data_IF_455136358514
#
_entry.id   IF_455136358514
#
_cell.length_a   1.000
_cell.length_b   1.000
_cell.length_c   1.000
_cell.angle_alpha   90.00
_cell.angle_beta   90.00
_cell.angle_gamma   90.00
#
_symmetry.space_group_name_H-M   'P 1'
#
loop_
_entity.id
_entity.type
_entity.pdbx_description
1 polymer ?
#
# COMPACT_ATOMS: atom_id res chain seq x y z
N UNK A 1 37.30 40.27 7.58
CA UNK A 1 36.00 39.47 6.97
C UNK A 1 36.64 39.42 5.26
N UNK A 2 36.70 37.87 5.25
CA UNK A 2 37.37 37.49 4.02
C UNK A 2 35.94 36.55 3.28
N UNK A 3 35.57 36.91 1.97
CA UNK A 3 34.44 35.88 1.70
C UNK A 3 35.41 35.19 0.44
N UNK A 4 35.52 33.45 1.16
CA UNK A 4 35.61 33.01 -0.37
C UNK A 4 34.44 32.10 -1.00
N UNK A 5 34.76 32.19 -2.01
CA UNK A 5 33.50 32.32 -3.15
C UNK A 5 33.94 30.36 -3.47
N UNK A 6 32.98 29.54 -3.12
CA UNK A 6 33.03 28.53 -3.98
C UNK A 6 32.45 28.08 -5.11
N UNK A 7 33.37 27.61 -5.89
CA UNK A 7 32.45 27.47 -7.37
C UNK A 7 31.78 26.06 -7.07
N UNK A 8 30.61 26.93 -7.31
CA UNK A 8 29.39 25.46 -7.45
C UNK A 8 29.78 24.53 -9.09
N UNK A 9 30.26 23.69 -8.77
CA UNK A 9 30.45 22.87 -10.09
C UNK A 9 28.79 22.21 -10.67
N UNK A 10 28.04 22.82 -11.19
CA UNK A 10 26.79 22.43 -12.01
C UNK A 10 27.12 20.88 -12.74
N UNK A 11 26.93 19.81 -12.11
CA UNK A 11 27.12 18.65 -12.86
C UNK A 11 25.74 18.47 -13.66
N UNK A 12 25.86 18.65 -15.24
CA UNK A 12 24.70 18.17 -15.93
C UNK A 12 24.71 16.90 -16.27
N UNK A 13 23.80 16.21 -15.41
CA UNK A 13 23.48 14.67 -15.87
C UNK A 13 22.18 14.34 -17.43
N UNK A 14 22.89 13.92 -18.07
CA UNK A 14 22.36 14.22 -19.50
C UNK A 14 21.50 12.27 -18.92
N UNK A 15 20.26 12.30 -19.13
CA UNK A 15 19.41 11.06 -18.96
C UNK A 15 19.27 10.77 -20.36
N UNK A 16 19.73 9.34 -20.81
CA UNK A 16 19.51 8.75 -22.12
C UNK A 16 18.35 7.94 -21.80
N UNK A 17 17.34 8.36 -22.09
CA UNK A 17 16.07 7.13 -22.27
C UNK A 17 16.36 6.76 -23.46
N UNK A 18 16.61 4.76 -23.31
CA UNK A 18 16.20 3.99 -24.11
C UNK A 18 14.44 3.83 -24.11
N UNK A 19 13.74 3.50 -24.70
CA UNK A 19 12.47 2.89 -25.25
C UNK A 19 12.88 2.01 -26.26
N UNK A 20 12.43 0.61 -25.60
CA UNK A 20 12.75 -0.19 -26.59
C UNK A 20 11.61 -1.34 -26.34
N UNK A 21 10.52 -1.40 -26.97
CA UNK A 21 9.44 -2.38 -27.25
C UNK A 21 10.38 -3.56 -27.91
N UNK A 22 9.71 -4.59 -27.80
CA UNK A 22 9.81 -5.78 -28.58
C UNK A 22 8.59 -6.89 -28.36
N UNK A 23 7.88 -6.32 -29.56
CA UNK A 23 6.70 -7.32 -29.86
C UNK A 23 7.30 -8.77 -30.29
N UNK A 24 7.06 -9.42 -29.71
CA UNK A 24 7.03 -11.01 -30.97
C UNK A 24 6.17 -11.76 -31.21
N UNK A 25 5.57 -11.36 -32.28
CA UNK A 25 4.11 -12.74 -32.24
C UNK A 25 4.61 -13.59 -32.64
N UNK A 26 4.21 -14.59 -32.12
CA UNK A 26 4.18 -16.00 -33.42
C UNK A 26 2.97 -16.37 -34.03
N UNK A 27 3.15 -16.43 -35.57
CA UNK A 27 1.80 -16.90 -36.04
C UNK A 27 1.68 -18.24 -35.95
N UNK A 28 0.47 -18.90 -36.00
CA UNK A 28 0.44 -20.57 -36.27
C UNK A 28 -0.98 -21.00 -35.67
N UNK A 29 -2.07 -21.46 -36.15
CA UNK A 29 -2.43 -21.51 -37.71
C UNK A 29 -2.55 -22.80 -38.23
N UNK A 30 -4.09 -22.78 -38.02
CA UNK A 30 -5.29 -23.87 -38.78
C UNK A 30 -4.96 -25.28 -38.05
N UNK A 31 -5.84 -26.47 -37.70
CA UNK A 31 -7.20 -26.22 -38.55
C UNK A 31 -8.35 -26.88 -37.96
N UNK A 32 -9.60 -27.37 -38.35
CA UNK A 32 -10.45 -27.66 -37.91
C UNK A 32 -10.35 -29.22 -38.64
N UNK A 33 -10.98 -30.53 -37.97
CA UNK A 33 -11.83 -31.33 -38.44
C UNK A 33 -12.40 -32.11 -37.62
N UNK A 34 -13.72 -32.70 -37.52
CA UNK A 34 -14.39 -33.93 -36.62
C UNK A 34 -15.89 -34.00 -36.16
N UNK A 35 -16.53 -33.66 -37.94
CA UNK A 35 -17.86 -34.40 -38.16
C UNK A 35 -17.83 -35.59 -36.84
N UNK A 36 -19.34 -35.41 -36.46
CA UNK A 36 -20.15 -36.58 -36.40
C UNK A 36 -21.45 -35.99 -36.21
N UNK A 37 -22.43 -36.66 -37.54
CA UNK A 37 -23.66 -36.22 -37.82
C UNK A 37 -24.75 -37.01 -36.94
N UNK A 38 -25.86 -36.24 -37.18
CA UNK A 38 -27.00 -37.38 -37.05
C UNK A 38 -28.23 -36.56 -35.44
N UNK A 39 -29.59 -35.92 -35.84
CA UNK A 39 -30.91 -36.35 -36.66
C UNK A 39 -31.98 -35.50 -35.96
N UNK A 40 -32.10 -35.00 -37.00
CA UNK A 40 -33.90 -34.45 -36.80
C UNK A 40 -34.45 -35.00 -35.55
N UNK A 41 -35.67 -34.98 -34.95
CA UNK A 41 -36.74 -35.40 -34.98
C UNK A 41 -37.68 -34.10 -33.94
N UNK A 42 -39.00 -33.76 -34.46
CA UNK A 42 -40.01 -33.23 -33.54
C UNK A 42 -40.83 -33.87 -32.67
N UNK A 43 -41.53 -33.39 -31.09
CA UNK A 43 -41.94 -33.71 -30.93
C UNK A 43 -43.15 -33.06 -29.75
N UNK A 44 -43.90 -32.66 -30.00
CA UNK A 44 -45.20 -31.95 -28.89
C UNK A 44 -45.68 -32.45 -27.85
N UNK A 45 -45.77 -31.78 -26.93
CA UNK A 45 -46.63 -32.91 -25.79
C UNK A 45 -46.89 -31.48 -25.04
N UNK A 46 -48.61 -31.37 -24.57
CA UNK A 46 -48.99 -30.54 -24.14
C UNK A 46 -48.78 -30.88 -22.45
N UNK A 47 -49.24 -29.99 -21.80
CA UNK A 47 -49.85 -30.04 -20.83
C UNK A 47 -50.25 -29.12 -19.40
N UNK A 48 -50.80 -28.22 -19.64
CA UNK A 48 -50.90 -27.22 -18.92
C UNK A 48 -51.55 -27.41 -17.69
N UNK A 49 -51.66 -27.71 -16.60
CA UNK A 49 -52.28 -27.77 -15.19
C UNK A 49 -51.63 -26.49 -13.96
N UNK A 50 -52.59 -25.75 -13.14
CA UNK A 50 -52.23 -24.57 -12.15
C UNK A 50 -52.19 -25.39 -10.90
N UNK A 51 -51.37 -24.17 -10.21
CA UNK A 51 -51.55 -25.00 -8.18
C UNK A 51 -51.26 -22.96 -8.06
N UNK A 52 -52.12 -22.73 -6.82
CA UNK A 52 -51.99 -21.38 -6.27
C UNK A 52 -50.89 -21.03 -5.27
N UNK A 53 -50.92 -19.63 -5.56
CA UNK A 53 -49.85 -19.37 -4.15
C UNK A 53 -50.32 -19.42 -2.91
N UNK A 54 -49.80 -20.85 -2.32
CA UNK A 54 -50.32 -20.53 -0.82
C UNK A 54 -48.69 -19.70 0.26
N UNK A 55 -48.94 -18.51 0.79
CA UNK A 55 -49.00 -18.23 1.86
C UNK A 55 -47.64 -18.33 2.47
N UNK A 56 -47.68 -16.83 2.91
CA UNK A 56 -46.69 -15.96 3.97
C UNK A 56 -45.50 -16.64 4.62
N UNK A 57 -44.10 -17.05 4.65
CA UNK A 57 -43.52 -16.72 5.61
C UNK A 57 -43.16 -15.23 6.19
N UNK A 58 -44.25 -14.76 7.71
CA UNK A 58 -44.01 -14.06 8.20
C UNK A 58 -43.24 -14.61 9.79
N UNK A 59 -41.38 -14.69 10.04
CA UNK A 59 -41.57 -14.11 11.50
C UNK A 59 -41.01 -12.44 11.31
N UNK A 60 -41.17 -11.38 12.13
CA UNK A 60 -40.76 -10.31 12.72
C UNK A 60 -40.10 -10.90 13.51
N UNK A 61 -38.34 -10.64 13.16
CA UNK A 61 -37.37 -10.66 14.25
C UNK A 61 -36.82 -9.63 14.38
N UNK A 62 -36.78 -9.35 15.86
CA UNK A 62 -36.31 -7.72 16.04
C UNK A 62 -35.12 -7.44 15.43
N UNK A 63 -34.68 -6.58 14.64
CA UNK A 63 -32.97 -6.04 14.49
C UNK A 63 -32.91 -5.63 16.23
N UNK A 64 -31.71 -6.99 16.70
CA UNK A 64 -31.41 -6.65 18.18
C UNK A 64 -30.30 -5.65 18.04
N UNK A 65 -30.20 -4.55 18.84
CA UNK A 65 -29.33 -3.53 18.98
C UNK A 65 -27.91 -3.59 18.38
N UNK A 66 -27.39 -3.39 17.10
CA UNK A 66 -25.95 -3.76 16.55
C UNK A 66 -25.53 -2.34 17.66
N UNK A 67 -24.38 -2.92 18.72
CA UNK A 67 -23.18 -2.44 18.98
C UNK A 67 -22.90 -1.42 17.95
N UNK A 68 -22.94 -0.40 17.85
CA UNK A 68 -21.80 0.45 17.14
C UNK A 68 -20.65 0.39 18.01
N UNK A 69 -19.98 -0.48 17.51
CA UNK A 69 -18.49 -0.53 17.77
C UNK A 69 -18.16 0.53 17.08
N UNK A 70 -17.64 1.72 17.84
CA UNK A 70 -16.88 3.08 17.65
C UNK A 70 -15.50 2.11 17.04
N UNK A 71 -14.89 2.37 15.88
CA UNK A 71 -13.21 1.45 14.99
C UNK A 71 -12.50 3.23 16.23
N UNK A 72 -12.28 2.26 17.59
CA UNK A 72 -11.33 2.67 18.23
C UNK A 72 -9.95 1.98 18.03
N UNK A 73 -9.88 1.43 17.17
CA UNK A 73 -8.55 0.77 16.42
C UNK A 73 -7.71 1.85 16.30
N UNK A 74 -6.72 1.99 16.78
CA UNK A 74 -5.40 2.62 16.44
C UNK A 74 -4.73 1.13 16.08
N UNK A 75 -4.33 1.05 14.59
CA UNK A 75 -3.83 0.60 14.26
C UNK A 75 -2.75 -0.50 14.87
N UNK A 76 -2.72 -1.24 15.23
CA UNK A 76 -1.58 -2.43 15.91
C UNK A 76 -0.35 -3.25 14.86
N UNK A 77 0.71 -2.81 14.76
CA UNK A 77 1.66 -3.07 13.50
C UNK A 77 1.91 -4.29 14.12
N UNK A 78 1.53 -5.10 13.03
CA UNK A 78 2.59 -6.52 13.31
C UNK A 78 4.02 -6.76 13.28
N UNK A 79 4.48 -7.67 13.78
CA UNK A 79 5.60 -7.95 13.82
C UNK A 79 6.98 -7.54 12.18
N UNK A 80 6.99 -6.15 12.72
CA UNK A 80 8.05 -5.97 12.13
C UNK A 80 9.45 -5.49 13.07
N UNK A 81 10.92 -5.94 12.33
CA UNK A 81 11.70 -5.42 13.25
C UNK A 81 12.09 -3.93 13.39
N UNK A 82 11.10 -3.73 14.52
CA UNK A 82 10.72 -2.27 14.63
C UNK A 82 10.99 -2.23 15.93
N UNK A 83 12.10 -1.10 16.22
CA UNK A 83 12.75 -0.98 17.57
C UNK A 83 11.25 0.10 18.21
N UNK A 84 11.31 -0.42 19.26
CA UNK A 84 10.15 0.42 20.88
C UNK A 84 10.26 1.95 20.53
N UNK A 85 11.62 2.21 20.10
CA UNK A 85 12.19 4.15 20.06
C UNK A 85 11.18 4.53 19.09
N UNK A 86 10.52 3.67 17.81
CA UNK A 86 10.01 4.20 16.81
C UNK A 86 8.38 3.85 16.99
N UNK A 87 7.52 5.03 16.83
CA UNK A 87 6.38 5.12 16.57
C UNK A 87 6.01 5.82 15.74
N UNK A 88 4.21 4.95 14.79
CA UNK A 88 3.90 5.66 13.65
C UNK A 88 3.25 7.52 14.23
N UNK A 89 3.91 8.19 13.12
CA UNK A 89 2.64 9.61 13.10
C UNK A 89 1.83 9.41 12.47
N UNK A 90 1.50 11.51 11.68
CA UNK A 90 0.58 11.32 10.77
C UNK A 90 1.20 11.15 9.79
N UNK A 91 -0.16 10.55 8.72
CA UNK A 91 0.51 10.31 7.13
C UNK A 91 -0.91 11.58 6.36
N UNK A 92 0.25 11.25 4.92
CA UNK A 92 -0.57 12.83 4.51
C UNK A 92 0.04 12.63 3.03
N UNK A 93 -0.13 13.75 2.04
CA UNK A 93 0.17 14.09 0.72
C UNK A 93 0.83 15.40 0.52
N UNK A 94 2.04 15.01 0.10
CA UNK A 94 2.71 16.38 -0.64
C UNK A 94 1.58 17.03 -1.73
N UNK A 95 1.87 18.59 -2.44
CA UNK A 95 1.72 18.96 -3.30
C UNK A 95 1.76 18.33 -4.39
N UNK A 96 3.17 17.43 -4.62
CA UNK A 96 3.67 16.18 -5.59
C UNK A 96 2.60 15.08 -5.69
N UNK A 97 1.53 14.83 -5.20
CA UNK A 97 1.05 13.74 -5.11
C UNK A 97 1.52 12.54 -4.67
N UNK A 98 2.53 12.89 -4.02
CA UNK A 98 3.59 11.81 -3.40
C UNK A 98 3.24 11.27 -1.48
N UNK A 99 2.54 10.15 -1.45
CA UNK A 99 2.46 10.09 -0.18
C UNK A 99 3.66 10.81 1.22
N UNK A 100 3.58 10.94 2.29
CA UNK A 100 4.40 10.98 3.12
C UNK A 100 3.88 10.32 4.96
N UNK A 101 4.82 10.07 5.45
CA UNK A 101 4.60 9.45 7.05
C UNK A 101 5.35 10.69 7.64
N UNK A 102 5.10 11.40 8.80
CA UNK A 102 5.95 11.58 10.04
C UNK A 102 6.15 10.32 11.08
N UNK A 103 7.38 10.02 11.43
CA UNK A 103 7.95 9.08 12.14
C UNK A 103 8.27 9.61 13.94
N UNK A 104 7.38 9.40 14.66
CA UNK A 104 8.35 9.83 16.35
C UNK A 104 9.15 8.94 16.64
N UNK A 105 10.45 9.09 17.01
CA UNK A 105 11.37 8.38 17.30
C UNK A 105 11.64 8.78 18.52
N UNK A 106 12.08 7.88 19.40
CA UNK A 106 12.21 8.99 21.23
C UNK A 106 13.33 7.44 21.58
N UNK A 107 14.61 8.57 21.61
CA UNK A 107 15.47 8.08 22.11
C UNK A 107 16.03 7.73 23.80
N UNK A 108 15.54 7.19 23.86
CA UNK A 108 15.80 6.46 25.62
C UNK A 108 17.72 6.25 25.95
N UNK A 109 18.12 6.03 25.00
CA UNK A 109 19.68 5.85 25.43
C UNK A 109 20.27 7.70 25.47
N UNK A 110 21.70 7.24 26.81
CA UNK A 110 21.92 8.27 27.01
C UNK A 110 22.91 8.58 25.65
N UNK A 111 23.43 8.03 24.75
CA UNK A 111 24.34 8.81 23.60
C UNK A 111 23.06 9.18 22.31
N UNK A 112 23.94 9.52 21.40
CA UNK A 112 23.24 9.60 20.03
C UNK A 112 23.18 8.02 19.29
N UNK A 113 21.95 7.99 18.66
CA UNK A 113 21.79 6.56 17.95
C UNK A 113 21.47 7.29 16.77
N UNK A 114 21.49 6.59 15.83
CA UNK A 114 21.19 6.07 13.94
C UNK A 114 19.84 5.51 14.21
N UNK A 115 18.54 5.68 13.50
CA UNK A 115 17.33 4.76 13.00
C UNK A 115 17.73 5.00 11.25
N UNK A 116 17.01 3.83 11.13
CA UNK A 116 16.99 3.31 9.71
C UNK A 116 15.44 2.21 9.71
N UNK A 117 14.36 3.74 8.61
CA UNK A 117 13.02 3.42 8.83
C UNK A 117 12.50 2.94 7.16
N UNK A 118 11.99 2.26 7.35
CA UNK A 118 10.90 1.75 6.20
C UNK A 118 9.47 1.73 6.43
N UNK A 119 8.93 2.96 5.40
CA UNK A 119 7.55 3.00 5.87
C UNK A 119 6.98 2.60 3.97
N UNK A 120 5.88 1.31 4.75
CA UNK A 120 4.68 1.11 4.04
C UNK A 120 3.67 2.17 3.70
N UNK A 121 3.00 2.78 2.57
CA UNK A 121 2.09 3.22 1.85
C UNK A 121 0.86 2.24 1.25
N UNK A 122 0.24 1.84 2.15
CA UNK A 122 -1.12 1.12 1.33
C UNK A 122 -2.26 1.80 1.31
N UNK A 123 -3.26 0.93 0.97
CA UNK A 123 -4.67 0.83 0.41
C UNK A 123 -5.80 0.87 1.20
N UNK A 124 -7.16 1.03 0.77
CA UNK A 124 -8.00 0.13 2.94
C UNK A 124 -7.41 -0.85 3.09
N UNK A 125 -7.24 -1.47 1.70
CA UNK A 125 -7.28 -3.51 2.08
C UNK A 125 -6.21 -4.15 2.44
N UNK A 126 -5.22 -2.69 2.78
CA UNK A 126 -3.26 -3.24 3.29
C UNK A 126 -2.52 -3.83 2.06
N UNK A 127 -2.73 -3.33 0.67
CA UNK A 127 -1.99 -3.74 -0.57
C UNK A 127 -0.74 -2.50 -0.71
N UNK A 128 -0.19 -2.69 -0.79
CA UNK A 128 1.21 -1.79 -1.09
C UNK A 128 0.98 -0.94 -2.24
N UNK A 129 0.90 0.06 -2.09
CA UNK A 129 0.43 1.64 -2.84
C UNK A 129 1.94 1.92 -3.66
N UNK A 130 3.01 2.35 -2.59
CA UNK A 130 4.47 2.65 -2.55
C UNK A 130 5.20 2.73 -1.25
N UNK A 131 6.46 2.32 -0.94
CA UNK A 131 7.27 2.77 0.44
C UNK A 131 8.15 3.95 0.21
N UNK A 132 8.49 4.06 1.33
CA UNK A 132 9.61 5.05 1.75
C UNK A 132 10.42 4.98 2.51
N UNK A 133 11.83 5.42 2.62
CA UNK A 133 12.62 4.78 3.41
C UNK A 133 13.56 5.94 3.78
N UNK A 134 14.21 6.16 4.71
CA UNK A 134 14.98 7.38 5.28
C UNK A 134 16.02 6.05 6.17
N UNK A 135 17.76 6.90 5.98
CA UNK A 135 18.65 6.49 6.71
C UNK A 135 18.94 7.18 7.49
N UNK A 136 20.00 6.25 8.38
CA UNK A 136 21.15 7.51 9.75
C UNK A 136 20.47 8.39 9.70
N UNK A 137 19.22 8.49 10.50
CA UNK A 137 18.27 9.43 11.25
C UNK A 137 18.75 9.55 12.42
N UNK A 138 19.42 10.48 12.58
CA UNK A 138 20.06 11.07 14.04
C UNK A 138 18.98 11.35 14.92
N UNK A 139 19.41 10.83 16.60
CA UNK A 139 18.30 11.21 17.56
C UNK A 139 19.41 11.24 18.73
N UNK A 140 19.69 12.70 18.98
CA UNK A 140 20.57 12.39 20.41
C UNK A 140 19.96 12.18 21.87
N UNK A 141 20.56 11.50 22.40
CA UNK A 141 20.85 10.99 23.92
C UNK A 141 19.22 11.50 24.54
N UNK A 142 18.89 11.21 24.72
CA UNK A 142 17.28 11.06 25.82
C UNK A 142 16.30 12.28 25.16
N UNK A 143 16.48 12.00 23.98
CA UNK A 143 15.84 13.22 22.77
C UNK A 143 14.21 12.57 22.35
N UNK A 144 14.04 13.28 21.58
CA UNK A 144 12.46 12.54 20.68
C UNK A 144 12.77 13.57 18.94
N UNK A 145 12.51 12.74 17.83
CA UNK A 145 12.95 13.83 16.67
C UNK A 145 11.33 13.02 16.11
N UNK A 146 10.67 14.03 14.97
CA UNK A 146 10.19 13.40 14.26
C UNK A 146 10.68 13.55 12.72
N UNK A 147 10.77 12.53 12.37
CA UNK A 147 11.46 12.33 10.91
C UNK A 147 10.00 12.11 10.00
N UNK A 148 10.21 12.76 8.48
CA UNK A 148 9.35 12.59 7.76
C UNK A 148 9.69 11.85 6.59
N UNK A 149 9.21 10.81 6.36
CA UNK A 149 9.56 10.08 5.44
C UNK A 149 8.79 9.80 4.41
N UNK A 150 9.11 10.12 3.26
CA UNK A 150 8.08 10.52 1.58
C UNK A 150 8.17 8.95 0.84
N UNK A 151 6.92 8.70 -0.13
CA UNK A 151 7.21 7.88 -0.82
C UNK A 151 8.13 7.72 -2.02
N UNK A 152 8.18 6.56 -2.25
CA UNK A 152 9.48 6.54 -3.41
C UNK A 152 8.33 7.20 -4.81
N UNK A 153 7.27 6.99 -5.11
CA UNK A 153 6.44 7.13 -6.08
C UNK A 153 5.28 7.49 -5.64
N UNK A 154 5.32 8.72 -6.70
CA UNK A 154 3.80 9.55 -6.84
C UNK A 154 2.39 8.42 -6.95
N UNK A 155 1.46 8.83 -6.25
CA UNK A 155 0.29 8.21 -6.11
C UNK A 155 -0.41 8.89 -6.81
N UNK A 156 -0.72 9.88 -7.83
CA UNK A 156 -1.99 10.79 -8.31
C UNK A 156 -2.97 10.39 -8.07
N UNK A 157 -3.94 9.21 -7.89
CA UNK A 157 -4.77 8.85 -8.10
C UNK A 157 -5.19 8.78 -5.76
N UNK A 158 -4.33 8.74 -5.33
CA UNK A 158 -4.23 8.99 -3.83
C UNK A 158 -5.06 8.04 -3.50
N UNK A 159 -4.71 6.09 -3.87
CA UNK A 159 -5.04 5.10 -3.61
C UNK A 159 -4.40 4.92 -2.24
N UNK A 160 -3.71 5.35 -1.94
CA UNK A 160 -2.75 5.07 -0.25
C UNK A 160 -3.37 5.63 0.82
N UNK A 161 -4.25 4.74 1.60
CA UNK A 161 -5.24 5.53 2.73
C UNK A 161 -4.48 5.39 4.52
N UNK A 162 -3.45 4.34 3.83
CA UNK A 162 -2.87 4.17 5.30
C UNK A 162 -1.06 3.88 5.44
N UNK A 163 -0.51 4.05 6.49
CA UNK A 163 1.16 4.10 6.33
C UNK A 163 0.90 2.97 7.64
N UNK A 164 2.29 2.39 7.25
CA UNK A 164 2.58 1.79 8.45
C UNK A 164 4.39 1.57 8.60
N UNK A 165 4.75 1.62 10.09
CA UNK A 165 6.39 1.66 9.92
C UNK A 165 6.69 -0.23 9.37
N UNK A 166 7.17 -0.74 8.53
CA UNK A 166 7.50 -1.96 8.11
C UNK A 166 8.95 -1.94 8.87
N UNK A 167 9.92 -1.56 8.80
CA UNK A 167 10.46 -1.71 9.13
C UNK A 167 11.89 -0.26 10.31
N UNK A 168 11.98 -0.45 11.30
CA UNK A 168 12.65 0.27 11.95
C UNK A 168 13.74 0.02 12.76
N UNK A 169 14.90 -0.12 12.53
CA UNK A 169 16.39 -0.40 13.35
C UNK A 169 17.03 0.77 13.97
N UNK A 170 17.92 0.48 14.82
CA UNK A 170 18.36 1.28 15.52
C UNK A 170 20.01 1.00 15.60
N UNK A 171 20.72 1.92 15.63
CA UNK A 171 22.04 1.55 15.63
C UNK A 171 23.02 2.21 16.26
N UNK A 172 24.45 2.53 17.10
CA UNK A 172 24.85 3.33 17.85
C UNK A 172 26.31 3.05 17.01
N UNK A 173 26.64 4.59 17.01
CA UNK A 173 28.59 4.77 16.50
C UNK A 173 29.06 3.89 17.72
N UNK A 174 30.14 3.10 16.58
CA UNK A 174 30.95 2.40 18.00
C UNK A 174 31.67 3.06 18.28
N UNK A 175 32.33 3.16 20.08
CA UNK A 175 32.76 3.68 20.62
C UNK A 175 34.22 3.55 20.43
#
# INVERSE_FOLDING_TARGET
>A
MVRKQFPFATALVVVATLASISACGSEGGGSSAGDAKGGAALGKGMAELPVEPTESPSPTEDPTDDPTDDPTDTPTGGSALVSPDIKMGTCGWGSDGIPYANVKITNSDSTTSYYTLMVGFVDSNDKAVTTGFESDAEVAGNASKTVKVVGLLADSAKKAKKCRVSLGTKSKTAA
#
